data_IF_310191897326
#
_entry.id   IF_310191897326
#
_cell.length_a   1.000
_cell.length_b   1.000
_cell.length_c   1.000
_cell.angle_alpha   90.00
_cell.angle_beta   90.00
_cell.angle_gamma   90.00
#
_symmetry.space_group_name_H-M   'P 1'
#
loop_
_entity.id
_entity.type
_entity.pdbx_description
1 polymer ?
#
# COMPACT_ATOMS: atom_id res chain seq x y z
N UNK A 1 -0.91 0.07 6.75
CA UNK A 1 -1.58 0.84 8.07
C UNK A 1 -2.59 0.73 8.93
N UNK A 2 -2.28 0.70 10.12
CA UNK A 2 -3.73 0.31 10.79
C UNK A 2 -4.48 1.78 10.65
N UNK A 3 -5.78 1.68 10.34
CA UNK A 3 -6.79 2.59 10.41
C UNK A 3 -7.39 3.15 11.64
N UNK A 4 -7.23 4.15 12.45
CA UNK A 4 -7.28 4.89 13.10
C UNK A 4 -8.93 5.03 13.94
N UNK A 5 -9.74 4.67 14.70
CA UNK A 5 -11.02 4.67 14.67
C UNK A 5 -11.43 5.65 15.91
N UNK A 6 -11.81 6.82 15.64
CA UNK A 6 -12.37 7.80 16.27
C UNK A 6 -13.29 6.88 17.28
N UNK A 7 -13.53 7.56 18.49
CA UNK A 7 -14.28 7.00 19.59
C UNK A 7 -15.87 8.09 20.00
N UNK A 8 -15.37 9.35 19.16
CA UNK A 8 -16.62 9.87 19.79
C UNK A 8 -15.98 11.27 18.68
N UNK A 9 -17.71 12.15 18.30
CA UNK A 9 -17.39 13.56 17.16
C UNK A 9 -17.23 14.37 18.59
N UNK A 10 -16.69 15.32 18.09
CA UNK A 10 -16.72 16.74 18.87
C UNK A 10 -18.18 17.36 18.19
N UNK A 11 -18.60 18.52 18.98
CA UNK A 11 -19.73 19.20 19.27
C UNK A 11 -19.67 19.68 17.77
N UNK A 12 -18.85 20.48 17.24
CA UNK A 12 -18.58 21.43 16.26
C UNK A 12 -18.21 20.50 15.25
N UNK A 13 -18.20 19.46 15.00
CA UNK A 13 -17.85 18.72 13.66
C UNK A 13 -18.98 19.31 12.82
N UNK A 14 -18.60 19.21 11.55
CA UNK A 14 -19.43 19.69 10.33
C UNK A 14 -19.78 18.12 9.86
N UNK A 15 -18.69 17.23 10.07
CA UNK A 15 -18.96 15.99 9.31
C UNK A 15 -19.13 14.80 10.55
N UNK A 16 -20.57 14.80 10.97
CA UNK A 16 -20.22 13.70 12.53
C UNK A 16 -19.89 11.88 11.89
N UNK A 17 -19.42 11.30 12.35
CA UNK A 17 -19.43 10.00 12.19
C UNK A 17 -20.46 8.93 13.18
N UNK A 18 -21.14 8.15 12.01
CA UNK A 18 -21.83 7.48 12.66
C UNK A 18 -21.84 6.61 13.82
N UNK A 19 -22.50 6.20 14.29
CA UNK A 19 -22.39 5.43 15.65
C UNK A 19 -21.85 5.89 16.80
N UNK A 20 -21.17 7.20 16.66
CA UNK A 20 -20.27 7.77 17.88
C UNK A 20 -21.51 8.82 18.70
N UNK A 21 -20.82 8.88 19.84
CA UNK A 21 -20.97 10.10 20.67
C UNK A 21 -20.99 11.25 20.48
N UNK A 22 -21.31 12.39 20.77
CA UNK A 22 -20.82 13.48 21.22
C UNK A 22 -20.82 14.29 21.95
N UNK A 23 -19.33 14.81 21.85
CA UNK A 23 -18.43 15.27 23.24
C UNK A 23 -18.74 16.66 22.67
N UNK A 24 -19.13 17.45 24.42
CA UNK A 24 -18.53 19.09 24.26
C UNK A 24 -17.13 19.29 23.82
N UNK A 25 -16.88 20.19 22.84
CA UNK A 25 -15.86 20.38 22.63
C UNK A 25 -15.21 21.62 22.75
N UNK A 26 -16.09 22.72 23.29
CA UNK A 26 -16.59 24.44 23.44
C UNK A 26 -14.85 24.83 23.65
N UNK A 27 -13.53 24.16 24.32
CA UNK A 27 -12.94 24.80 24.96
C UNK A 27 -11.72 24.62 23.85
N UNK A 28 -12.00 24.35 22.81
CA UNK A 28 -11.14 24.04 21.91
C UNK A 28 -10.97 25.20 21.02
N UNK A 29 -10.06 25.60 20.57
CA UNK A 29 -10.15 27.17 19.91
C UNK A 29 -9.82 26.83 18.30
N UNK A 30 -11.19 26.31 18.26
CA UNK A 30 -11.40 25.41 16.30
C UNK A 30 -10.45 26.46 15.68
N UNK A 31 -11.22 27.67 15.44
CA UNK A 31 -10.40 28.91 14.90
C UNK A 31 -8.58 29.29 14.85
N UNK A 32 -8.13 28.98 15.36
CA UNK A 32 -6.70 29.20 16.25
C UNK A 32 -5.74 27.37 16.39
N UNK A 33 -4.87 26.98 15.25
CA UNK A 33 -4.45 25.92 15.30
C UNK A 33 -3.42 25.58 15.86
N UNK A 34 -3.00 26.83 16.22
CA UNK A 34 -1.58 27.04 17.22
C UNK A 34 -2.03 26.94 18.73
N UNK A 35 -3.39 27.43 18.83
CA UNK A 35 -4.09 27.53 20.18
C UNK A 35 -4.37 26.00 20.93
N UNK A 36 -4.89 25.45 19.98
CA UNK A 36 -4.86 23.49 19.32
C UNK A 36 -3.55 23.19 20.43
N UNK A 37 -2.48 23.49 19.86
CA UNK A 37 -1.61 22.92 19.56
C UNK A 37 -0.86 23.06 21.03
N UNK A 38 -0.84 24.33 21.79
CA UNK A 38 -0.31 24.83 23.08
C UNK A 38 -0.93 24.46 24.11
N UNK A 39 -2.58 23.77 23.71
CA UNK A 39 -3.14 23.26 24.82
C UNK A 39 -2.29 22.16 25.87
N UNK A 40 -1.71 21.55 24.74
CA UNK A 40 -0.79 20.23 24.73
C UNK A 40 0.36 20.25 25.08
N UNK A 41 1.08 20.87 23.86
CA UNK A 41 2.41 21.10 23.56
C UNK A 41 3.13 22.34 24.98
N UNK A 42 4.37 20.75 25.77
CA UNK A 42 5.00 21.81 26.69
C UNK A 42 4.13 22.03 27.67
N UNK A 43 2.83 21.48 28.19
CA UNK A 43 2.41 21.60 29.14
C UNK A 43 1.95 20.55 30.44
N UNK A 44 2.42 20.02 30.54
CA UNK A 44 3.37 19.03 31.19
C UNK A 44 3.67 17.65 30.82
N UNK A 45 3.96 16.76 31.44
CA UNK A 45 4.79 15.65 31.08
C UNK A 45 3.77 14.76 30.35
N UNK A 46 3.52 14.51 30.15
CA UNK A 46 2.97 13.20 28.64
C UNK A 46 1.39 13.80 27.78
N UNK A 47 1.88 15.35 27.83
CA UNK A 47 0.88 16.15 27.01
C UNK A 47 1.87 16.68 25.68
N UNK A 48 1.08 16.16 24.55
CA UNK A 48 1.64 16.46 23.30
C UNK A 48 0.48 17.48 22.68
N UNK A 49 1.13 18.22 21.51
CA UNK A 49 -0.34 18.62 20.93
C UNK A 49 1.10 19.37 19.21
N UNK A 50 0.49 19.13 17.97
CA UNK A 50 0.93 19.71 16.83
C UNK A 50 0.06 19.93 16.28
N UNK A 51 0.48 21.04 15.44
CA UNK A 51 -0.51 22.01 13.46
C UNK A 51 0.62 22.16 12.91
N UNK A 52 -0.20 21.87 11.48
CA UNK A 52 0.76 21.54 10.39
C UNK A 52 -0.46 22.08 9.06
N UNK A 53 -0.06 23.03 8.21
CA UNK A 53 -0.83 23.84 7.67
C UNK A 53 -0.64 22.78 6.14
N UNK A 54 -1.82 22.44 5.49
CA UNK A 54 -2.28 21.51 4.13
C UNK A 54 -1.98 22.60 2.95
N UNK A 55 -1.45 21.68 1.88
CA UNK A 55 -0.97 22.08 0.73
C UNK A 55 -2.32 23.33 0.14
N UNK A 56 -3.57 22.68 0.35
CA UNK A 56 -4.90 23.61 0.03
C UNK A 56 -5.26 24.95 0.87
N UNK A 57 -5.03 25.11 1.56
CA UNK A 57 -5.01 26.39 2.84
C UNK A 57 -5.66 25.74 3.98
N UNK A 58 -5.81 24.35 4.24
CA UNK A 58 -6.31 23.85 5.36
C UNK A 58 -5.08 23.59 6.44
N UNK A 59 -5.88 22.90 7.26
CA UNK A 59 -4.75 22.96 8.35
C UNK A 59 -5.09 21.58 9.15
N UNK A 60 -4.30 20.37 10.05
CA UNK A 60 -4.92 19.60 11.23
C UNK A 60 -3.91 20.24 12.27
N UNK A 61 -4.17 19.91 13.25
CA UNK A 61 -4.16 19.72 14.82
C UNK A 61 -4.67 18.51 15.40
N UNK A 62 -3.77 18.32 16.62
CA UNK A 62 -4.35 17.34 17.59
C UNK A 62 -3.76 17.61 18.79
N UNK A 63 -4.46 17.97 19.72
CA UNK A 63 -3.74 17.77 21.43
C UNK A 63 -4.42 16.97 22.36
N UNK A 64 -3.30 16.28 23.14
CA UNK A 64 -3.88 15.18 24.46
C UNK A 64 -5.08 16.17 25.14
N UNK A 65 -5.95 15.39 25.71
CA UNK A 65 -7.32 16.15 26.18
C UNK A 65 -6.78 15.88 28.37
N UNK A 66 -6.28 17.01 28.39
CA UNK A 66 -5.83 17.26 29.46
C UNK A 66 -6.79 16.82 30.77
N UNK A 67 -7.89 16.96 30.40
CA UNK A 67 -9.05 16.39 31.56
C UNK A 67 -9.32 14.54 31.70
N UNK A 68 -8.59 14.24 30.18
CA UNK A 68 -8.80 12.55 30.52
C UNK A 68 -7.95 12.12 29.18
N UNK A 69 -6.69 11.56 29.84
CA UNK A 69 -5.55 11.97 29.03
C UNK A 69 -5.40 10.45 28.66
N UNK A 70 -5.84 9.53 28.39
CA UNK A 70 -6.49 8.43 27.61
C UNK A 70 -6.60 9.12 26.20
N UNK A 71 -6.98 9.99 25.77
CA UNK A 71 -7.84 10.40 25.06
C UNK A 71 -7.24 11.33 23.98
N UNK A 72 -7.08 12.35 22.66
CA UNK A 72 -6.80 13.35 22.15
C UNK A 72 -7.84 13.78 21.15
N UNK A 73 -7.66 15.11 21.45
CA UNK A 73 -8.86 15.42 20.09
C UNK A 73 -7.94 15.87 18.90
N UNK A 74 -8.24 15.16 17.83
CA UNK A 74 -7.76 15.74 16.23
C UNK A 74 -8.83 16.56 15.54
N UNK A 75 -8.43 17.91 14.91
CA UNK A 75 -9.15 18.43 14.10
C UNK A 75 -8.34 18.24 12.87
N UNK A 76 -9.27 18.19 11.56
CA UNK A 76 -8.65 18.55 10.43
C UNK A 76 -10.16 19.44 10.04
N UNK A 77 -9.29 20.70 9.17
CA UNK A 77 -9.95 21.84 8.96
C UNK A 77 -9.67 21.63 7.08
N UNK A 78 -10.79 21.69 6.39
CA UNK A 78 -10.70 22.03 5.18
C UNK A 78 -11.23 23.34 4.32
N UNK A 79 -10.58 24.75 3.65
CA UNK A 79 -11.56 25.49 3.55
C UNK A 79 -12.60 25.72 2.93
N UNK A 80 -13.26 24.79 2.01
CA UNK A 80 -13.87 24.38 1.22
C UNK A 80 -14.98 23.44 1.81
N UNK A 81 -14.57 22.73 2.66
CA UNK A 81 -15.05 21.24 3.27
C UNK A 81 -15.48 21.46 4.69
N UNK A 82 -15.32 22.35 5.55
CA UNK A 82 -15.40 22.46 6.85
C UNK A 82 -14.52 21.62 7.53
N UNK A 83 -14.64 21.97 8.66
CA UNK A 83 -14.13 20.91 9.63
C UNK A 83 -14.58 19.50 10.19
N UNK A 84 -13.26 18.90 10.59
CA UNK A 84 -13.96 17.32 11.08
C UNK A 84 -13.18 17.06 12.56
N UNK A 85 -13.80 17.74 13.60
CA UNK A 85 -13.02 17.02 15.12
C UNK A 85 -13.91 16.30 15.82
N UNK A 86 -13.00 15.33 15.54
CA UNK A 86 -13.10 14.07 16.54
C UNK A 86 -12.03 13.62 17.52
N UNK A 87 -12.35 12.88 18.74
CA UNK A 87 -11.47 12.47 19.91
C UNK A 87 -11.58 10.68 19.61
N UNK A 88 -9.81 10.50 19.73
CA UNK A 88 -9.42 9.64 19.48
C UNK A 88 -8.70 9.05 21.08
N UNK A 89 -7.88 7.94 20.95
CA UNK A 89 -7.26 7.71 21.87
C UNK A 89 -5.69 8.00 21.52
N UNK A 90 -5.13 8.58 22.66
CA UNK A 90 -3.94 9.58 22.92
C UNK A 90 -2.93 8.64 22.14
N UNK A 91 -2.72 7.47 22.09
CA UNK A 91 -1.69 6.70 21.64
C UNK A 91 -2.11 6.54 20.16
N UNK A 92 -2.94 7.36 19.22
CA UNK A 92 -2.93 6.85 18.03
C UNK A 92 -3.12 8.30 17.66
N UNK A 93 -2.87 9.61 17.79
CA UNK A 93 -2.70 10.95 17.87
C UNK A 93 -1.54 11.41 16.52
N UNK A 94 -0.33 10.69 16.82
CA UNK A 94 0.67 10.60 15.85
C UNK A 94 0.34 10.28 14.54
N UNK A 95 0.21 8.61 14.52
CA UNK A 95 -0.10 8.55 13.29
C UNK A 95 -1.33 9.12 12.44
N UNK A 96 -2.59 9.07 13.09
CA UNK A 96 -3.63 10.34 12.06
C UNK A 96 -3.29 11.44 11.71
N UNK A 97 -2.57 12.09 12.66
CA UNK A 97 -1.55 13.65 11.95
C UNK A 97 -0.78 13.07 10.56
N UNK A 98 -0.45 11.80 10.74
CA UNK A 98 0.68 11.83 9.22
C UNK A 98 -0.02 11.20 8.40
N UNK A 99 -1.18 10.24 9.01
CA UNK A 99 -2.13 10.08 7.91
C UNK A 99 -2.76 11.16 6.95
N UNK A 100 -3.18 12.32 7.91
CA UNK A 100 -3.52 13.59 7.53
C UNK A 100 -2.87 14.38 6.79
N UNK A 101 -1.59 14.40 6.98
CA UNK A 101 -0.27 14.75 6.35
C UNK A 101 0.35 14.53 5.51
N UNK A 102 0.62 13.19 5.43
CA UNK A 102 0.90 12.58 4.06
C UNK A 102 0.22 11.58 3.44
N UNK A 103 -0.74 11.30 3.91
CA UNK A 103 -1.45 10.31 2.96
C UNK A 103 -2.12 10.68 2.22
N UNK A 104 -2.22 12.13 1.71
CA UNK A 104 -2.56 12.38 0.63
C UNK A 104 -3.72 12.29 -0.91
N UNK A 105 -4.78 11.77 0.50
CA UNK A 105 -6.07 10.70 0.01
C UNK A 105 -7.19 11.24 0.98
N UNK A 106 -7.58 12.50 1.45
CA UNK A 106 -8.93 12.78 1.53
C UNK A 106 -9.12 13.64 2.18
N UNK A 107 -10.28 14.28 3.15
CA UNK A 107 -10.47 14.98 3.90
C UNK A 107 -11.70 14.14 5.03
N UNK A 108 -12.23 13.53 4.34
CA UNK A 108 -13.18 12.42 5.10
C UNK A 108 -12.86 10.81 4.94
N UNK A 109 -13.37 10.18 5.61
CA UNK A 109 -12.75 8.94 6.03
C UNK A 109 -14.34 7.68 6.91
N UNK A 110 -13.98 6.66 6.06
CA UNK A 110 -15.65 6.09 6.46
C UNK A 110 -15.18 4.54 6.19
N UNK A 111 -15.90 3.74 6.96
CA UNK A 111 -16.18 1.77 6.36
C UNK A 111 -14.88 1.44 6.36
N UNK A 112 -13.89 1.61 7.50
CA UNK A 112 -12.92 0.85 7.63
C UNK A 112 -11.69 1.41 6.22
N UNK A 113 -11.61 2.89 5.89
CA UNK A 113 -10.71 3.56 4.90
C UNK A 113 -10.78 4.38 3.76
N UNK A 114 -12.21 4.14 3.59
CA UNK A 114 -12.85 4.95 2.20
C UNK A 114 -12.91 6.18 2.19
N UNK A 115 -12.63 6.64 1.37
CA UNK A 115 -12.06 8.11 1.89
C UNK A 115 -12.58 9.31 0.51
N UNK A 116 -13.06 10.22 0.89
CA UNK A 116 -14.03 11.14 -0.17
C UNK A 116 -12.34 12.85 -0.08
N UNK A 117 -12.49 12.83 -1.53
CA UNK A 117 -11.69 14.15 -1.98
C UNK A 117 -12.11 15.34 -1.95
N UNK A 118 -13.65 15.32 -1.43
CA UNK A 118 -14.38 16.67 -1.98
C UNK A 118 -15.23 17.04 -3.37
N UNK A 119 -14.89 15.52 -3.71
CA UNK A 119 -16.17 14.89 -5.37
C UNK A 119 -16.60 14.12 -5.42
N UNK A 120 -15.42 12.59 -5.24
CA UNK A 120 -15.65 11.45 -5.61
C UNK A 120 -15.46 10.53 -4.33
N UNK A 121 -16.01 9.53 -4.08
CA UNK A 121 -15.39 8.21 -3.25
C UNK A 121 -14.61 7.33 -3.87
N UNK A 122 -13.56 7.04 -3.03
CA UNK A 122 -12.71 6.29 -3.02
C UNK A 122 -12.77 4.86 -2.04
N UNK A 123 -11.78 3.88 -2.86
CA UNK A 123 -11.58 2.38 -1.75
C UNK A 123 -10.43 3.23 -1.05
N UNK A 124 -10.64 2.24 0.33
CA UNK A 124 -9.23 2.07 0.81
C UNK A 124 -7.59 1.75 0.19
N UNK A 125 -6.92 2.68 0.56
CA UNK A 125 -5.40 3.16 0.25
C UNK A 125 -4.97 1.42 0.48
N UNK A 126 -5.08 0.64 -0.83
CA UNK A 126 -3.92 -1.15 -0.61
C UNK A 126 -2.95 -1.14 -2.10
N UNK A 127 -3.49 -0.34 -3.13
CA UNK A 127 -2.07 -0.68 -3.77
C UNK A 127 -1.36 0.59 -4.40
N UNK A 128 -0.15 -0.17 -3.74
CA UNK A 128 1.03 1.33 -4.24
C UNK A 128 1.44 1.04 -5.59
N UNK A 129 1.61 2.59 -6.34
CA UNK A 129 1.67 2.94 -7.38
C UNK A 129 3.15 3.83 -6.89
N UNK A 130 4.36 2.87 -7.10
CA UNK A 130 5.77 3.41 -7.15
C UNK A 130 6.19 4.53 -7.97
N UNK A 131 5.39 4.84 -9.25
CA UNK A 131 6.23 5.65 -10.08
C UNK A 131 5.61 6.75 -9.77
N UNK A 132 4.28 7.03 -8.54
CA UNK A 132 3.71 8.31 -8.16
C UNK A 132 4.22 8.10 -6.68
N UNK A 133 4.76 7.31 -5.90
CA UNK A 133 5.27 7.66 -4.42
C UNK A 133 4.07 7.78 -3.34
N UNK A 134 2.88 6.49 -4.15
CA UNK A 134 1.95 7.09 -3.49
C UNK A 134 0.20 5.41 -3.86
N UNK A 135 -0.37 5.29 -2.89
CA UNK A 135 -1.13 4.71 -3.20
C UNK A 135 -2.05 4.81 -4.57
N UNK A 136 -2.71 4.59 -5.42
CA UNK A 136 -3.32 4.13 -6.86
C UNK A 136 -4.97 5.08 -6.08
N UNK A 137 -5.54 5.63 -6.08
CA UNK A 137 -6.85 6.32 -6.22
C UNK A 137 -7.72 5.66 -6.56
N UNK A 138 -8.65 4.37 -6.18
CA UNK A 138 -9.66 3.44 -6.97
C UNK A 138 -10.99 4.38 -6.48
N UNK A 139 -11.85 4.82 -7.61
CA UNK A 139 -12.96 5.19 -7.27
C UNK A 139 -13.93 4.05 -6.62
N UNK A 140 -14.87 4.55 -5.98
CA UNK A 140 -16.04 3.86 -5.31
C UNK A 140 -17.40 3.75 -6.77
N UNK A 141 -17.58 2.56 -7.34
CA UNK A 141 -18.44 3.04 -8.08
C UNK A 141 -20.17 3.10 -7.54
N UNK A 142 -20.69 3.49 -8.60
CA UNK A 142 -22.08 4.07 -7.75
C UNK A 142 -22.18 4.49 -6.67
N UNK A 143 -21.40 5.68 -5.77
CA UNK A 143 -21.24 6.11 -4.57
C UNK A 143 -22.44 6.69 -4.84
N UNK A 144 -23.26 6.83 -3.30
CA UNK A 144 -23.98 8.06 -2.63
C UNK A 144 -23.46 8.44 -1.37
N UNK A 145 -23.42 9.59 -1.94
CA UNK A 145 -22.92 10.47 -0.54
C UNK A 145 -23.96 10.83 0.54
N UNK A 146 -24.36 10.25 1.45
CA UNK A 146 -25.23 10.12 2.79
C UNK A 146 -24.88 11.49 3.55
N UNK A 147 -25.76 12.71 3.35
CA UNK A 147 -25.51 14.25 4.19
C UNK A 147 -26.14 14.00 5.69
N UNK A 148 -25.99 14.57 6.40
CA UNK A 148 -27.04 15.37 7.29
C UNK A 148 -28.67 15.10 7.17
N UNK A 149 -28.58 15.85 6.39
CA UNK A 149 -29.94 16.18 5.65
C UNK A 149 -30.95 15.12 5.03
N UNK A 150 -30.09 14.26 4.60
CA UNK A 150 -30.62 13.01 4.07
C UNK A 150 -31.21 12.11 5.25
N UNK A 151 -30.16 12.17 6.20
CA UNK A 151 -30.95 11.05 7.68
C UNK A 151 -31.71 11.83 8.57
N UNK A 152 -31.74 13.50 8.52
CA UNK A 152 -32.55 13.88 9.68
C UNK A 152 -34.09 14.75 8.71
N UNK A 153 -34.10 13.83 7.00
CA UNK A 153 -35.63 14.00 6.31
C UNK A 153 -36.50 13.16 7.40
N UNK A 154 -36.55 12.24 8.19
CA UNK A 154 -37.20 11.99 9.43
C UNK A 154 -36.45 12.23 10.23
N UNK A 155 -37.37 13.40 11.23
CA UNK A 155 -37.36 14.32 12.16
C UNK A 155 -36.36 13.01 13.47
N UNK A 156 -35.49 13.34 14.20
CA UNK A 156 -35.35 12.19 14.97
C UNK A 156 -35.51 13.05 16.46
N UNK A 157 -36.00 12.47 18.24
CA UNK A 157 -35.86 13.08 18.78
C UNK A 157 -35.19 13.45 19.96
N UNK A 158 -34.46 14.95 19.64
CA UNK A 158 -33.30 15.20 20.21
C UNK A 158 -32.99 15.01 21.83
N UNK A 159 -34.45 15.27 22.06
CA UNK A 159 -34.50 15.21 23.74
C UNK A 159 -34.23 13.44 24.30
N UNK A 160 -34.31 12.61 23.77
CA UNK A 160 -34.08 11.01 23.95
C UNK A 160 -32.29 11.32 24.18
N UNK A 161 -31.59 12.06 23.35
CA UNK A 161 -30.11 11.85 23.12
C UNK A 161 -29.51 12.93 24.53
N UNK A 162 -28.13 12.79 24.46
CA UNK A 162 -27.14 13.72 25.41
C UNK A 162 -25.97 13.78 25.07
N UNK A 163 -25.20 14.91 24.74
CA UNK A 163 -24.15 15.44 24.95
C UNK A 163 -23.57 15.25 26.25
N UNK A 164 -22.21 14.09 25.83
CA UNK A 164 -21.22 13.94 26.65
C UNK A 164 -19.89 14.99 27.02
N UNK A 165 -19.76 14.58 28.58
CA UNK A 165 -18.48 15.33 28.62
C UNK A 165 -17.55 14.61 29.28
N UNK A 166 -16.30 15.11 28.67
CA UNK A 166 -14.87 14.64 28.53
C UNK A 166 -14.03 13.77 29.91
N UNK A 167 -14.19 14.84 30.95
CA UNK A 167 -14.22 14.03 31.92
C UNK A 167 -14.47 12.76 32.77
N UNK A 168 -15.81 11.87 32.01
CA UNK A 168 -16.08 11.13 32.76
C UNK A 168 -16.32 10.14 31.82
N UNK A 169 -15.59 10.34 30.52
CA UNK A 169 -15.84 9.51 29.39
C UNK A 169 -15.16 8.28 29.08
N UNK A 170 -15.81 7.34 28.94
CA UNK A 170 -15.45 6.29 28.45
C UNK A 170 -16.10 5.68 27.17
N UNK A 171 -14.91 5.56 26.16
CA UNK A 171 -15.21 4.87 25.11
C UNK A 171 -16.60 4.07 24.85
N UNK A 172 -17.45 3.84 24.32
CA UNK A 172 -18.34 2.47 23.92
C UNK A 172 -17.70 1.66 23.47
N UNK A 173 -18.15 0.54 23.43
CA UNK A 173 -17.53 -0.82 23.28
C UNK A 173 -18.53 -1.46 21.55
N UNK A 174 -19.55 -0.74 21.88
CA UNK A 174 -21.07 -0.76 20.87
C UNK A 174 -20.90 0.37 20.50
N UNK A 175 -21.68 0.48 18.84
CA UNK A 175 -22.48 1.94 18.34
C UNK A 175 -23.63 2.18 19.29
N UNK A 176 -23.73 3.20 18.96
CA UNK A 176 -24.82 4.20 20.21
C UNK A 176 -26.01 3.67 19.25
N UNK A 177 -27.09 3.18 20.10
CA UNK A 177 -28.58 2.85 19.85
C UNK A 177 -29.31 4.50 19.83
N UNK A 178 -30.01 4.46 18.81
CA UNK A 178 -30.95 5.69 18.73
C UNK A 178 -29.94 6.98 17.78
N UNK A 179 -29.21 6.69 17.48
CA UNK A 179 -28.18 7.56 16.68
C UNK A 179 -28.44 8.61 15.87
N UNK A 180 -30.09 8.90 15.17
CA UNK A 180 -30.45 9.54 14.65
C UNK A 180 -31.11 10.90 15.83
N UNK A 181 -31.01 10.71 17.07
CA UNK A 181 -32.01 11.29 17.94
C UNK A 181 -30.26 12.75 18.60
N UNK A 182 -28.95 11.46 18.50
CA UNK A 182 -27.88 12.16 19.07
C UNK A 182 -27.47 13.10 17.67
N UNK A 183 -27.84 12.86 16.56
CA UNK A 183 -27.69 13.25 15.06
C UNK A 183 -28.94 14.77 15.43
N UNK A 184 -29.85 14.55 15.39
CA UNK A 184 -30.61 15.58 15.61
C UNK A 184 -30.68 16.85 16.56
N UNK A 185 -30.03 15.94 17.82
CA UNK A 185 -29.53 16.81 18.92
C UNK A 185 -28.29 17.56 18.82
N UNK A 186 -26.99 17.08 17.77
CA UNK A 186 -26.20 17.91 17.38
C UNK A 186 -26.54 18.92 16.52
N UNK A 187 -27.62 18.53 15.30
CA UNK A 187 -28.41 19.63 14.36
C UNK A 187 -28.56 20.95 14.81
N UNK A 188 -29.40 20.67 16.30
CA UNK A 188 -29.87 21.76 16.81
C UNK A 188 -29.01 22.37 17.47
N UNK A 189 -27.89 21.77 17.82
CA UNK A 189 -26.39 22.75 18.70
C UNK A 189 -25.37 23.70 17.77
N UNK A 190 -25.71 23.55 16.50
CA UNK A 190 -24.84 23.93 15.63
C UNK A 190 -24.96 25.22 15.59
N UNK A 191 -24.02 26.20 15.76
CA UNK A 191 -23.23 27.55 15.81
C UNK A 191 -23.61 28.09 14.57
N UNK A 192 -23.89 29.87 14.39
CA UNK A 192 -24.07 30.53 13.50
C UNK A 192 -22.69 30.22 12.65
N UNK A 193 -23.41 30.52 11.36
CA UNK A 193 -22.05 29.92 10.28
C UNK A 193 -21.46 28.42 9.86
N UNK A 194 -21.65 27.81 10.78
CA UNK A 194 -21.21 26.25 10.46
C UNK A 194 -21.79 25.68 8.98
N UNK A 195 -21.21 24.83 8.18
CA UNK A 195 -21.84 24.33 6.82
C UNK A 195 -23.23 23.85 7.04
N UNK A 196 -23.93 24.08 6.00
CA UNK A 196 -25.55 23.68 5.43
C UNK A 196 -25.39 21.84 5.88
N UNK A 197 -26.78 21.77 6.32
CA UNK A 197 -26.97 19.93 6.60
C UNK A 197 -26.67 19.30 5.64
N UNK A 198 -26.99 19.77 4.41
CA UNK A 198 -27.08 19.21 2.93
C UNK A 198 -25.39 19.39 2.29
N UNK A 199 -24.72 19.71 3.03
CA UNK A 199 -23.50 19.80 2.75
C UNK A 199 -22.53 18.84 3.88
N UNK A 200 -23.19 18.24 5.53
CA UNK A 200 -23.10 17.73 5.86
C UNK A 200 -22.60 16.50 5.63
N UNK A 201 -21.55 15.80 5.44
CA UNK A 201 -20.97 14.61 5.01
C UNK A 201 -21.23 13.55 6.44
N UNK A 202 -22.04 12.51 6.11
CA UNK A 202 -22.33 11.53 7.34
C UNK A 202 -21.57 10.28 6.68
N UNK A 203 -21.95 9.73 5.76
CA UNK A 203 -22.13 8.24 5.48
C UNK A 203 -21.84 8.17 3.96
N UNK A 204 -21.50 7.02 3.43
CA UNK A 204 -21.47 6.50 2.40
C UNK A 204 -22.22 5.29 2.12
N UNK A 205 -22.89 5.16 0.94
CA UNK A 205 -23.87 4.10 0.31
C UNK A 205 -22.73 3.73 -0.65
N UNK A 206 -22.60 2.38 -1.06
CA UNK A 206 -22.25 1.77 -2.29
C UNK A 206 -22.78 0.44 -2.39
N UNK A 207 -22.70 -0.25 -3.71
CA UNK A 207 -23.70 -1.77 -3.79
C UNK A 207 -21.90 -2.49 -3.05
N UNK A 208 -20.68 -2.14 -3.00
CA UNK A 208 -19.62 -2.29 -2.49
C UNK A 208 -19.47 -2.82 -1.22
N UNK A 209 -20.47 -2.48 -0.56
CA UNK A 209 -20.30 -1.83 1.07
C UNK A 209 -21.94 -2.59 1.22
N UNK A 210 -22.55 -3.23 0.78
CA UNK A 210 -23.82 -4.42 1.01
C UNK A 210 -23.26 -5.68 1.43
N UNK A 211 -24.33 -5.83 2.24
CA UNK A 211 -23.42 -7.63 3.53
C UNK A 211 -23.40 -8.71 1.93
N UNK A 212 -24.09 -8.79 1.08
CA UNK A 212 -24.30 -9.64 0.05
C UNK A 212 -23.06 -9.68 -1.14
N UNK A 213 -22.13 -8.52 -0.80
CA UNK A 213 -20.75 -7.84 -1.25
C UNK A 213 -19.58 -7.99 -0.22
N UNK A 214 -19.97 -8.45 0.72
CA UNK A 214 -18.63 -8.51 2.34
C UNK A 214 -18.68 -10.04 1.92
N UNK A 215 -17.15 -10.29 2.21
CA UNK A 215 -16.42 -11.74 2.08
C UNK A 215 -15.69 -11.76 3.37
N UNK A 216 -16.29 -12.50 3.77
CA UNK A 216 -14.71 -13.29 5.65
C UNK A 216 -13.66 -13.37 5.40
N UNK A 217 -12.91 -13.45 5.98
CA UNK A 217 -11.11 -14.50 5.54
C UNK A 217 -11.36 -15.40 4.77
N UNK A 218 -12.14 -16.39 4.61
CA UNK A 218 -12.03 -17.46 3.73
C UNK A 218 -12.24 -16.70 2.37
N UNK A 219 -13.38 -16.36 2.30
CA UNK A 219 -13.82 -15.31 0.45
C UNK A 219 -11.96 -14.61 0.32
N UNK A 220 -11.62 -13.66 1.71
CA UNK A 220 -10.41 -12.92 1.02
C UNK A 220 -9.00 -14.17 0.89
N UNK A 221 -9.46 -15.37 1.13
CA UNK A 221 -8.00 -16.12 1.21
C UNK A 221 -8.05 -16.54 -0.52
N UNK A 222 -9.37 -16.87 -0.95
CA UNK A 222 -9.96 -17.74 -2.07
C UNK A 222 -9.36 -16.72 -3.29
N UNK A 223 -9.69 -14.76 -2.48
CA UNK A 223 -9.31 -13.86 -3.88
C UNK A 223 -8.08 -13.61 -3.78
N UNK A 224 -7.46 -14.15 -2.83
CA UNK A 224 -5.70 -13.89 -2.67
C UNK A 224 -5.31 -15.24 -3.21
N UNK A 225 -6.01 -16.33 -3.99
CA UNK A 225 -5.26 -17.42 -3.91
C UNK A 225 -4.26 -18.03 -2.93
N UNK A 226 -4.62 -17.91 -1.52
CA UNK A 226 -3.75 -18.59 -0.76
C UNK A 226 -4.50 -19.60 0.43
N UNK A 227 -3.79 -20.22 0.67
CA UNK A 227 -4.22 -21.16 2.10
C UNK A 227 -4.93 -20.20 2.56
N UNK A 228 -5.94 -20.86 3.89
CA UNK A 228 -6.67 -19.74 4.79
C UNK A 228 -5.30 -19.64 6.05
N UNK A 229 -4.40 -20.99 6.06
CA UNK A 229 -3.07 -20.97 7.13
C UNK A 229 -2.17 -19.49 6.90
N UNK A 230 -2.32 -19.28 5.61
CA UNK A 230 -1.44 -18.34 5.41
C UNK A 230 -1.66 -16.51 4.98
N UNK A 231 -3.33 -16.76 5.60
CA UNK A 231 -3.06 -15.41 6.09
C UNK A 231 -2.86 -14.29 7.15
N UNK A 232 -2.39 -13.69 7.34
CA UNK A 232 -1.89 -13.15 8.98
C UNK A 232 -2.93 -13.50 9.49
N UNK A 233 -2.34 -13.49 11.15
CA UNK A 233 -3.57 -13.77 11.99
C UNK A 233 -4.39 -12.88 12.42
N UNK A 234 -5.89 -12.30 12.06
CA UNK A 234 -6.38 -10.65 12.66
C UNK A 234 -5.88 -10.05 14.09
N UNK A 235 -5.12 -11.18 14.75
CA UNK A 235 -4.92 -10.10 15.99
C UNK A 235 -3.23 -10.16 16.15
N UNK A 236 -2.23 -10.79 15.43
CA UNK A 236 -1.17 -10.27 15.00
C UNK A 236 -0.27 -9.85 14.19
N UNK A 237 -1.30 -9.93 12.93
CA UNK A 237 -0.65 -9.33 11.37
C UNK A 237 -1.78 -8.52 11.51
N UNK A 238 -2.55 -7.75 11.45
CA UNK A 238 -3.73 -6.51 11.64
C UNK A 238 -3.34 -5.79 10.47
N UNK A 239 -1.55 -5.04 10.37
CA UNK A 239 -1.03 -4.23 9.62
C UNK A 239 -0.92 -4.93 8.06
N UNK A 240 -0.53 -6.62 7.98
CA UNK A 240 -0.74 -6.75 6.67
C UNK A 240 -1.91 -7.37 6.42
N UNK A 241 -3.41 -7.17 6.65
CA UNK A 241 -4.58 -7.36 6.25
C UNK A 241 -5.12 -6.03 5.78
N UNK A 242 -6.14 -5.73 5.13
CA UNK A 242 -7.03 -4.75 4.76
C UNK A 242 -7.99 -4.35 6.23
N UNK A 243 -8.26 -3.06 6.36
CA UNK A 243 -9.14 -2.86 7.52
C UNK A 243 -10.67 -3.65 7.10
N UNK A 244 -11.27 -3.95 7.72
CA UNK A 244 -12.25 -4.36 7.49
C UNK A 244 -13.36 -3.46 7.66
N UNK A 245 -14.38 -3.90 6.65
CA UNK A 245 -15.92 -2.63 6.35
C UNK A 245 -16.49 -2.99 7.48
N UNK A 246 -17.05 -3.97 8.04
CA UNK A 246 -17.89 -4.18 9.09
C UNK A 246 -16.72 -5.42 9.80
N UNK A 247 -17.68 -5.23 11.28
CA UNK A 247 -17.21 -6.58 12.23
C UNK A 247 -18.31 -7.26 12.88
N UNK A 248 -18.48 -8.05 12.53
CA UNK A 248 -19.92 -8.80 12.49
C UNK A 248 -19.38 -10.10 14.06
N UNK A 249 -20.42 -11.00 14.89
CA UNK A 249 -20.40 -11.95 15.73
C UNK A 249 -19.41 -13.16 15.04
N UNK A 250 -19.35 -13.14 14.11
CA UNK A 250 -18.32 -14.47 12.87
C UNK A 250 -17.06 -13.84 12.70
N UNK A 251 -16.68 -12.44 12.85
CA UNK A 251 -15.60 -11.79 12.27
C UNK A 251 -15.63 -10.64 11.34
N UNK A 252 -14.35 -10.08 11.10
CA UNK A 252 -14.60 -9.33 10.24
C UNK A 252 -14.95 -9.64 9.26
N UNK A 253 -15.48 -8.55 8.48
CA UNK A 253 -15.99 -8.83 6.56
C UNK A 253 -15.38 -7.35 5.99
N UNK A 254 -14.94 -7.81 4.30
CA UNK A 254 -14.47 -7.34 3.63
C UNK A 254 -15.07 -7.08 2.21
N UNK A 255 -15.37 -5.45 1.81
CA UNK A 255 -15.47 -5.81 0.35
C UNK A 255 -14.91 -6.33 -0.51
N UNK A 256 -15.80 -7.22 -1.02
CA UNK A 256 -14.93 -7.94 -2.36
C UNK A 256 -13.89 -7.24 -3.05
N UNK A 257 -14.32 -6.05 -3.94
CA UNK A 257 -13.07 -5.06 -3.73
C UNK A 257 -11.98 -4.82 -3.74
N UNK A 258 -12.13 -4.22 -2.37
CA UNK A 258 -11.33 -4.26 -1.38
C UNK A 258 -10.08 -5.51 -0.96
N UNK A 259 -11.21 -6.70 -0.72
CA UNK A 259 -10.02 -8.14 -1.20
C UNK A 259 -9.32 -7.62 -1.83
N UNK A 260 -9.71 -7.86 -2.85
CA UNK A 260 -9.23 -8.03 -4.59
C UNK A 260 -7.95 -6.48 -4.84
N UNK A 261 -8.12 -5.50 -4.46
CA UNK A 261 -7.44 -4.87 -4.29
C UNK A 261 -5.78 -5.30 -3.41
N UNK A 262 -6.06 -5.58 -1.96
CA UNK A 262 -5.25 -5.93 -1.39
C UNK A 262 -4.38 -7.55 -1.86
N UNK A 263 -5.31 -7.93 -2.57
CA UNK A 263 -4.56 -9.24 -3.62
C UNK A 263 -3.50 -8.71 -4.41
N UNK A 264 -3.49 -7.76 -5.18
CA UNK A 264 -3.18 -7.23 -6.23
C UNK A 264 -1.92 -6.91 -5.93
N UNK A 265 -2.22 -6.09 -4.57
CA UNK A 265 -0.45 -5.46 -3.65
C UNK A 265 0.24 -6.59 -3.38
N UNK A 266 -0.55 -7.78 -2.71
CA UNK A 266 -0.03 -8.99 -2.27
C UNK A 266 0.44 -10.13 -3.33
N UNK A 267 0.18 -9.77 -4.30
CA UNK A 267 0.81 -10.51 -5.55
C UNK A 267 1.71 -10.06 -6.30
N UNK A 268 2.04 -8.24 -5.95
CA UNK A 268 3.05 -8.02 -6.39
C UNK A 268 4.12 -7.73 -5.96
N UNK A 269 4.31 -7.98 -4.05
CA UNK A 269 5.27 -8.15 -3.64
C UNK A 269 5.63 -9.69 -3.27
N UNK A 270 4.78 -10.73 -3.33
CA UNK A 270 5.41 -12.32 -3.45
C UNK A 270 5.27 -12.80 -4.76
N UNK A 271 4.82 -12.16 -5.61
CA UNK A 271 4.16 -13.75 -6.77
C UNK A 271 5.40 -13.32 -7.81
N UNK A 272 6.33 -12.18 -8.11
CA UNK A 272 7.28 -12.44 -8.71
C UNK A 272 8.86 -13.30 -8.37
N UNK A 273 8.91 -13.45 -6.92
CA UNK A 273 9.55 -14.53 -6.18
C UNK A 273 8.84 -15.61 -6.31
N UNK A 274 7.61 -16.16 -6.33
CA UNK A 274 6.89 -17.77 -6.69
C UNK A 274 7.06 -17.95 -8.04
N UNK A 275 7.08 -16.73 -9.25
CA UNK A 275 7.10 -17.09 -10.32
C UNK A 275 8.19 -17.38 -10.77
N UNK A 276 9.04 -16.76 -10.35
CA UNK A 276 11.00 -17.17 -10.61
C UNK A 276 11.92 -17.96 -9.34
N UNK A 277 10.58 -18.95 -8.96
CA UNK A 277 11.51 -20.00 -8.04
C UNK A 277 11.49 -21.05 -8.75
N UNK A 278 12.64 -22.11 -8.37
CA UNK A 278 12.98 -23.43 -8.58
C UNK A 278 13.60 -24.38 -6.95
N UNK A 279 12.98 -25.64 -7.70
CA UNK A 279 14.07 -26.34 -6.72
C UNK A 279 14.83 -26.75 -6.97
N UNK A 280 15.89 -26.69 -5.70
CA UNK A 280 17.89 -26.77 -5.66
C UNK A 280 17.93 -28.41 -5.38
N UNK A 281 18.76 -29.05 -6.09
CA UNK A 281 19.26 -30.53 -5.59
C UNK A 281 19.31 -30.88 -3.80
N UNK A 282 18.65 -30.02 -3.41
CA UNK A 282 18.37 -30.57 -1.76
C UNK A 282 17.22 -30.22 -1.41
N UNK A 283 16.41 -30.46 -2.34
CA UNK A 283 14.79 -29.88 -2.18
C UNK A 283 14.23 -28.85 -1.09
N UNK A 284 15.48 -27.78 -1.81
CA UNK A 284 14.84 -26.04 -1.58
C UNK A 284 14.66 -25.42 -2.68
N UNK A 285 13.45 -24.82 -2.28
CA UNK A 285 12.88 -23.55 -3.14
C UNK A 285 14.18 -22.26 -3.13
N UNK A 286 14.17 -21.86 -4.47
CA UNK A 286 14.98 -20.97 -4.15
C UNK A 286 15.28 -19.90 -5.97
N UNK A 287 15.37 -18.91 -5.73
CA UNK A 287 15.23 -18.11 -6.37
C UNK A 287 16.26 -18.59 -8.32
N UNK A 288 15.72 -18.63 -9.27
CA UNK A 288 15.75 -19.69 -10.84
C UNK A 288 17.28 -18.87 -10.61
N UNK A 289 17.78 -18.17 -10.75
CA UNK A 289 18.92 -17.86 -10.95
C UNK A 289 20.04 -18.39 -10.01
N UNK A 290 19.57 -18.49 -8.62
CA UNK A 290 20.63 -19.22 -7.71
C UNK A 290 20.81 -20.58 -7.92
N UNK A 291 19.63 -21.53 -8.69
CA UNK A 291 19.00 -22.51 -9.17
C UNK A 291 20.42 -22.94 -10.09
N UNK A 292 20.19 -21.64 -11.38
CA UNK A 292 21.10 -22.07 -12.41
C UNK A 292 22.63 -21.99 -12.04
N UNK A 293 22.98 -21.00 -10.94
CA UNK A 293 24.34 -21.12 -10.94
C UNK A 293 24.76 -22.33 -9.95
N UNK A 294 24.32 -22.56 -8.93
CA UNK A 294 24.38 -23.55 -8.52
C UNK A 294 24.27 -25.43 -9.46
N UNK A 295 23.74 -25.43 -10.32
CA UNK A 295 23.42 -26.13 -11.45
C UNK A 295 24.52 -26.29 -12.84
N UNK A 296 25.14 -24.98 -12.82
CA UNK A 296 25.94 -24.70 -13.74
C UNK A 296 27.59 -24.76 -13.10
N UNK A 297 27.41 -24.35 -11.55
CA UNK A 297 28.96 -24.69 -11.20
C UNK A 297 28.74 -26.06 -10.37
N UNK A 298 27.98 -27.10 -10.22
CA UNK A 298 27.87 -28.19 -9.41
C UNK A 298 28.36 -28.73 -11.01
N UNK A 299 27.83 -28.67 -12.11
CA UNK A 299 28.60 -29.51 -13.72
C UNK A 299 30.50 -29.32 -13.93
N UNK A 300 30.59 -28.04 -13.45
CA UNK A 300 32.05 -27.50 -13.54
C UNK A 300 32.63 -28.15 -12.55
N UNK A 301 32.28 -28.46 -11.31
CA UNK A 301 33.18 -28.89 -10.37
C UNK A 301 33.23 -30.64 -10.06
N UNK A 302 31.81 -31.23 -11.04
CA UNK A 302 31.72 -32.42 -11.01
C UNK A 302 32.87 -32.97 -12.49
N UNK A 303 32.82 -32.08 -13.28
CA UNK A 303 33.85 -32.36 -14.64
C UNK A 303 35.20 -32.49 -14.01
N UNK A 304 35.79 -31.52 -13.05
CA UNK A 304 37.05 -31.21 -12.65
C UNK A 304 37.23 -32.46 -11.71
N UNK A 305 36.60 -33.22 -11.31
CA UNK A 305 36.57 -34.59 -9.98
C UNK A 305 36.55 -35.60 -10.76
N UNK A 306 35.99 -35.37 -11.33
CA UNK A 306 36.18 -36.88 -13.09
C UNK A 306 37.43 -37.24 -13.98
N UNK A 307 37.70 -35.35 -13.95
CA UNK A 307 39.55 -34.94 -14.69
C UNK A 307 40.49 -35.68 -13.97
N UNK A 308 40.24 -35.39 -12.51
CA UNK A 308 41.21 -35.58 -11.88
C UNK A 308 41.52 -37.17 -11.14
N UNK A 309 40.40 -37.41 -11.01
CA UNK A 309 40.43 -39.18 -10.85
C UNK A 309 40.78 -40.24 -11.83
N UNK A 310 40.47 -39.50 -13.33
CA UNK A 310 40.51 -40.33 -14.26
C UNK A 310 42.25 -39.87 -14.69
N UNK A 311 43.21 -39.14 -14.27
CA UNK A 311 44.60 -38.63 -13.69
C UNK A 311 45.10 -39.50 -12.88
N UNK A 312 44.69 -39.95 -11.60
CA UNK A 312 44.85 -41.21 -10.93
C UNK A 312 44.36 -42.36 -11.09
N UNK A 313 43.38 -42.60 -12.06
CA UNK A 313 43.85 -44.50 -12.31
C UNK A 313 44.61 -44.18 -12.99
N UNK A 314 44.94 -43.61 -14.27
CA UNK A 314 46.16 -43.84 -15.09
C UNK A 314 47.68 -43.87 -14.28
N UNK A 315 47.45 -43.77 -12.62
CA UNK A 315 48.61 -43.84 -12.01
C UNK A 315 49.06 -44.73 -10.81
N UNK A 316 47.94 -46.09 -11.02
CA UNK A 316 47.52 -47.03 -10.19
C UNK A 316 47.01 -46.75 -9.15
N UNK A 317 46.16 -46.10 -8.70
CA UNK A 317 45.20 -46.21 -7.37
C UNK A 317 43.56 -46.68 -7.72
N UNK A 318 43.11 -47.27 -6.92
CA UNK A 318 41.85 -47.73 -7.29
C UNK A 318 41.33 -47.40 -6.05
N UNK A 319 40.50 -46.24 -6.12
CA UNK A 319 39.54 -45.87 -4.84
C UNK A 319 38.18 -45.33 -5.98
N UNK A 320 37.28 -45.95 -5.12
CA UNK A 320 35.48 -45.89 -5.31
C UNK A 320 35.40 -44.91 -6.22
N UNK A 321 34.31 -45.40 -7.18
CA UNK A 321 33.44 -44.79 -8.31
C UNK A 321 32.38 -44.53 -8.05
N UNK A 322 32.15 -43.80 -7.33
CA UNK A 322 30.73 -43.33 -7.07
C UNK A 322 30.50 -42.01 -6.02
N UNK A 323 30.09 -40.82 -6.51
CA UNK A 323 29.33 -39.44 -5.22
C UNK A 323 30.11 -38.18 -5.82
N UNK A 324 30.42 -38.49 -6.75
CA UNK A 324 30.84 -36.72 -7.22
C UNK A 324 30.00 -36.22 -7.81
N UNK A 325 28.63 -35.92 -7.77
CA UNK A 325 27.71 -35.50 -8.39
C UNK A 325 27.22 -34.49 -7.04
N UNK A 326 26.98 -35.80 -5.92
CA UNK A 326 26.51 -35.01 -4.50
C UNK A 326 27.49 -34.45 -3.76
N UNK A 327 29.10 -34.60 -3.83
CA UNK A 327 29.79 -33.65 -3.64
C UNK A 327 30.20 -32.18 -4.14
N UNK A 328 29.96 -32.79 -5.36
CA UNK A 328 29.57 -31.52 -6.47
C UNK A 328 29.04 -30.25 -6.29
N UNK A 329 27.70 -30.87 -6.05
CA UNK A 329 26.73 -30.15 -5.77
C UNK A 329 26.31 -29.57 -3.96
N UNK A 330 27.32 -30.34 -3.10
CA UNK A 330 27.65 -29.56 -1.83
C UNK A 330 28.53 -28.29 -2.35
N UNK A 331 29.49 -28.61 -2.89
CA UNK A 331 31.03 -27.33 -2.91
C UNK A 331 30.34 -26.50 -3.79
N UNK A 332 29.50 -26.79 -4.74
CA UNK A 332 28.72 -26.03 -5.75
C UNK A 332 27.57 -24.78 -4.90
N UNK A 333 27.73 -25.11 -3.66
CA UNK A 333 25.97 -24.25 -2.67
C UNK A 333 26.88 -22.55 -2.96
N UNK A 334 27.91 -22.78 -1.95
CA UNK A 334 28.58 -21.82 -1.16
C UNK A 334 29.03 -20.76 -2.67
N UNK A 335 29.60 -20.91 -3.52
CA UNK A 335 30.11 -20.04 -4.64
C UNK A 335 28.35 -19.25 -4.90
N UNK A 336 27.44 -20.02 -5.43
CA UNK A 336 26.24 -19.90 -6.02
C UNK A 336 25.65 -18.61 -5.14
N UNK A 337 25.54 -19.27 -4.13
CA UNK A 337 25.33 -18.03 -2.87
C UNK A 337 25.86 -16.82 -2.25
N UNK A 338 27.24 -16.87 -2.43
CA UNK A 338 27.71 -16.19 -2.61
C UNK A 338 27.66 -14.90 -4.02
N UNK A 339 26.89 -15.38 -5.68
CA UNK A 339 26.98 -14.42 -6.11
C UNK A 339 25.64 -13.88 -5.83
N UNK A 340 25.08 -14.15 -5.24
CA UNK A 340 23.46 -13.55 -4.94
C UNK A 340 23.50 -13.16 -3.51
N UNK A 341 24.25 -13.41 -2.87
CA UNK A 341 24.13 -12.60 -1.39
C UNK A 341 24.66 -11.02 -1.06
N UNK A 342 23.61 -10.46 -0.25
CA UNK A 342 23.98 -9.09 -0.25
C UNK A 342 24.08 -8.66 1.33
N UNK A 343 25.18 -8.29 2.16
CA UNK A 343 26.13 -7.66 1.63
C UNK A 343 27.42 -8.33 1.48
N UNK A 344 27.77 -9.70 2.39
CA UNK A 344 29.23 -9.77 2.00
C UNK A 344 28.79 -11.10 0.67
N UNK A 345 28.57 -11.24 -0.38
CA UNK A 345 28.70 -11.74 -1.73
C UNK A 345 29.74 -11.23 -2.62
N UNK A 346 29.90 -11.92 -3.23
CA UNK A 346 30.90 -11.54 -4.70
C UNK A 346 30.31 -10.52 -5.04
N UNK A 347 29.04 -10.43 -5.47
CA UNK A 347 28.73 -9.40 -6.26
C UNK A 347 28.01 -8.20 -5.61
N UNK A 348 28.29 -6.74 -5.67
CA UNK A 348 27.35 -5.75 -5.22
C UNK A 348 26.54 -5.57 -5.03
N UNK A 349 24.94 -7.00 -5.01
CA UNK A 349 23.48 -6.92 -5.18
C UNK A 349 23.04 -5.52 -5.35
N UNK A 350 23.21 -5.19 -4.39
CA UNK A 350 22.07 -3.64 -4.22
C UNK A 350 23.33 -2.50 -5.06
N UNK A 351 24.04 -2.06 -4.96
CA UNK A 351 25.08 -1.48 -6.24
C UNK A 351 24.47 -1.40 -7.26
N UNK A 352 24.60 -2.71 -7.58
CA UNK A 352 24.35 -2.96 -8.57
C UNK A 352 22.77 -2.65 -9.62
N UNK A 353 22.13 -2.78 -8.35
CA UNK A 353 19.98 -2.13 -8.46
C UNK A 353 20.46 -1.07 -9.20
N UNK A 354 21.35 -0.15 -8.54
CA UNK A 354 21.37 1.41 -8.89
C UNK A 354 21.93 2.06 -10.34
N UNK A 355 22.90 0.72 -10.21
CA UNK A 355 23.72 1.15 -11.50
C UNK A 355 22.37 0.71 -12.82
N UNK A 356 22.16 -0.20 -12.49
CA UNK A 356 20.79 -0.59 -14.04
C UNK A 356 19.94 0.28 -13.92
N UNK A 357 19.29 0.94 -12.76
CA UNK A 357 18.28 2.21 -12.57
C UNK A 357 18.88 3.36 -13.20
N UNK A 358 20.08 3.99 -13.08
CA UNK A 358 21.11 4.65 -14.14
C UNK A 358 21.26 4.58 -15.35
N UNK A 359 21.53 2.98 -15.68
CA UNK A 359 21.58 2.70 -17.04
C UNK A 359 20.47 2.85 -17.81
N UNK A 360 19.55 2.16 -17.14
CA UNK A 360 18.02 2.44 -18.15
C UNK A 360 17.43 3.84 -18.33
N UNK A 361 17.38 4.62 -17.30
CA UNK A 361 16.96 5.91 -17.26
C UNK A 361 18.11 7.05 -18.29
N UNK A 362 19.68 6.63 -18.03
CA UNK A 362 20.64 7.01 -18.98
C UNK A 362 20.06 6.66 -20.82
N UNK A 363 20.11 6.06 -20.79
CA UNK A 363 19.51 5.70 -22.12
C UNK A 363 18.08 6.44 -22.31
N UNK A 364 17.15 6.37 -21.63
CA UNK A 364 15.68 7.19 -21.51
C UNK A 364 16.39 9.00 -22.09
N UNK A 365 16.77 9.30 -21.33
CA UNK A 365 17.76 10.58 -21.39
C UNK A 365 18.42 11.15 -22.73
N UNK A 366 19.29 10.12 -23.41
CA UNK A 366 19.41 10.40 -24.45
C UNK A 366 18.48 10.24 -25.80
N UNK A 367 17.23 9.57 -25.61
CA UNK A 367 16.34 9.63 -26.56
C UNK A 367 15.44 10.61 -26.23
N UNK A 368 15.03 11.15 -25.74
CA UNK A 368 14.57 12.66 -25.24
C UNK A 368 15.32 13.64 -25.43
N UNK A 369 16.43 13.76 -25.37
CA UNK A 369 17.44 14.79 -26.24
C UNK A 369 17.22 14.66 -27.86
N UNK A 370 17.67 13.56 -28.14
CA UNK A 370 17.21 13.33 -29.91
C UNK A 370 16.13 13.66 -29.97
N UNK A 371 15.08 13.67 -29.43
CA UNK A 371 13.75 13.71 -29.71
C UNK A 371 14.22 15.32 -29.39
N UNK A 372 13.65 16.24 -28.61
CA UNK A 372 14.38 17.29 -28.68
C UNK A 372 15.06 18.19 -29.49
N UNK A 373 15.64 17.63 -30.23
CA UNK A 373 16.79 18.40 -31.44
C UNK A 373 16.31 17.90 -32.45
N UNK A 374 15.37 17.61 -32.79
CA UNK A 374 14.41 17.07 -33.87
C UNK A 374 13.37 17.55 -34.27
N UNK A 375 12.70 18.55 -32.98
CA UNK A 375 11.43 18.67 -33.30
C UNK A 375 10.63 18.02 -33.62
N UNK A 376 10.90 17.01 -33.48
CA UNK A 376 9.18 15.55 -33.36
C UNK A 376 8.06 15.99 -32.45
N UNK A 377 7.11 15.77 -33.01
CA UNK A 377 6.05 15.53 -32.26
C UNK A 377 5.93 14.49 -31.34
N UNK A 378 6.55 14.71 -29.99
CA UNK A 378 6.33 13.30 -29.11
C UNK A 378 7.94 12.26 -29.00
N UNK A 379 8.23 11.84 -27.84
CA UNK A 379 9.11 11.06 -27.32
C UNK A 379 9.27 10.01 -28.26
N UNK A 380 9.86 8.86 -29.36
CA UNK A 380 10.44 8.20 -29.76
C UNK A 380 11.36 7.38 -28.76
N UNK A 381 11.22 6.36 -27.78
CA UNK A 381 11.80 5.49 -26.65
C UNK A 381 12.49 5.08 -27.84
N UNK A 382 14.00 4.56 -27.93
CA UNK A 382 14.60 3.28 -28.54
C UNK A 382 14.74 1.95 -27.41
N UNK A 383 14.84 1.37 -28.04
CA UNK A 383 14.96 -0.36 -27.19
C UNK A 383 15.95 0.22 -26.28
N UNK A 384 15.84 -0.51 -24.91
CA UNK A 384 16.60 -1.11 -23.80
C UNK A 384 18.30 -1.97 -24.54
N UNK A 385 19.44 -1.19 -24.49
CA UNK A 385 20.37 -1.73 -24.43
C UNK A 385 20.58 -3.35 -24.15
N UNK A 386 20.44 -4.05 -24.82
CA UNK A 386 20.99 -5.71 -24.95
C UNK A 386 21.70 -5.88 -23.51
N UNK A 387 23.30 -5.25 -23.66
CA UNK A 387 23.72 -5.67 -22.41
C UNK A 387 23.30 -5.43 -20.99
N UNK A 388 22.29 -4.33 -20.98
CA UNK A 388 21.25 -4.01 -19.92
C UNK A 388 20.49 -4.79 -19.76
N UNK A 389 19.33 -4.91 -20.17
CA UNK A 389 18.72 -6.11 -20.16
C UNK A 389 19.14 -7.44 -19.90
N UNK A 390 20.20 -7.83 -20.56
CA UNK A 390 21.23 -9.56 -19.38
C UNK A 390 21.15 -9.12 -18.41
N UNK A 391 21.59 -8.28 -17.81
CA UNK A 391 22.27 -7.69 -16.54
C UNK A 391 20.61 -7.38 -15.64
N UNK A 392 19.92 -6.87 -15.89
CA UNK A 392 18.26 -7.05 -15.61
C UNK A 392 17.82 -8.37 -15.50
N UNK A 393 17.91 -9.13 -16.47
CA UNK A 393 17.45 -10.25 -16.35
C UNK A 393 18.38 -11.48 -14.98
N UNK A 394 19.80 -10.96 -15.06
CA UNK A 394 20.64 -11.34 -13.94
C UNK A 394 20.19 -11.29 -12.70
N UNK A 395 19.97 -9.85 -12.70
CA UNK A 395 19.70 -9.40 -11.34
C UNK A 395 18.17 -9.69 -10.92
N UNK A 396 17.16 -9.80 -11.68
CA UNK A 396 15.76 -10.26 -11.27
C UNK A 396 15.81 -11.75 -11.01
N UNK A 397 16.44 -12.99 -11.66
CA UNK A 397 16.47 -14.50 -11.47
C UNK A 397 16.92 -14.43 -10.42
N UNK A 398 17.92 -13.41 -9.74
CA UNK A 398 18.54 -14.20 -8.27
C UNK A 398 18.04 -12.90 -7.20
N UNK A 399 17.29 -11.90 -7.07
CA UNK A 399 16.46 -11.28 -6.49
C UNK A 399 14.53 -10.93 -7.15
N UNK A 400 13.67 -11.54 -7.25
CA UNK A 400 12.82 -11.77 -8.20
C UNK A 400 11.77 -10.50 -7.49
N UNK A 401 11.85 -10.89 -6.10
CA UNK A 401 10.74 -10.52 -5.05
C UNK A 401 11.46 -8.16 -4.68
N UNK A 402 12.55 -8.54 -5.86
CA UNK A 402 12.70 -6.55 -5.55
C UNK A 402 12.66 -6.21 -7.18
N UNK A 403 12.07 -7.09 -8.28
CA UNK A 403 11.89 -6.42 -9.40
C UNK A 403 10.39 -5.18 -9.06
N UNK A 404 9.40 -5.39 -8.22
CA UNK A 404 8.57 -4.19 -8.13
C UNK A 404 9.02 -2.84 -7.58
N UNK A 405 9.74 -3.06 -7.21
CA UNK A 405 10.96 -1.86 -6.21
C UNK A 405 12.13 -1.48 -7.60
N UNK A 406 12.14 -2.30 -8.27
CA UNK A 406 13.47 -1.71 -9.29
C UNK A 406 12.67 -1.26 -10.50
N UNK A 407 11.78 -1.51 -10.86
CA UNK A 407 10.96 -1.19 -12.00
C UNK A 407 9.92 -0.05 -11.70
N UNK A 408 9.36 -0.26 -10.48
CA UNK A 408 8.74 1.19 -9.91
C UNK A 408 10.08 2.49 -9.77
N UNK A 409 11.57 2.06 -9.29
CA UNK A 409 12.13 3.25 -9.45
C UNK A 409 12.65 3.69 -10.74
N UNK A 410 12.75 3.06 -11.78
CA UNK A 410 13.25 3.69 -13.38
C UNK A 410 11.69 4.25 -13.81
N UNK A 411 10.39 3.89 -13.31
CA UNK A 411 9.34 4.86 -13.88
C UNK A 411 9.46 5.94 -13.24
N UNK A 412 9.65 6.08 -11.60
CA UNK A 412 9.54 7.49 -10.94
C UNK A 412 10.55 8.27 -11.05
N UNK A 413 12.21 7.67 -12.21
CA UNK A 413 12.88 8.46 -11.72
C UNK A 413 12.74 9.27 -13.38
N UNK A 414 11.84 8.30 -14.37
CA UNK A 414 12.37 8.87 -15.60
C UNK A 414 10.75 9.84 -15.94
N UNK A 415 9.91 9.51 -14.95
CA UNK A 415 8.55 10.69 -14.86
C UNK A 415 9.75 11.84 -14.24
N UNK A 416 10.02 12.18 -13.28
CA UNK A 416 10.58 13.02 -12.38
C UNK A 416 11.51 13.64 -12.92
N UNK A 417 12.28 13.15 -13.65
CA UNK A 417 13.65 13.90 -14.44
C UNK A 417 13.39 13.77 -15.72
N UNK A 418 12.86 13.41 -16.63
CA UNK A 418 12.29 13.18 -17.84
C UNK A 418 11.42 13.58 -18.26
N UNK A 419 10.46 13.97 -17.37
CA UNK A 419 8.88 14.48 -17.72
C UNK A 419 7.92 12.85 -18.50
N UNK A 420 8.57 11.98 -18.88
CA UNK A 420 8.10 10.27 -19.70
C UNK A 420 6.95 10.09 -18.28
N UNK A 421 6.09 9.32 -19.24
CA UNK A 421 4.38 8.90 -19.02
C UNK A 421 5.04 7.72 -18.35
N UNK A 422 4.42 6.82 -16.73
CA UNK A 422 5.16 5.80 -16.48
C UNK A 422 4.91 4.52 -17.35
N UNK A 423 3.28 4.83 -18.20
CA UNK A 423 2.85 4.10 -19.65
C UNK A 423 4.17 3.86 -20.24
N UNK A 424 4.20 4.90 -20.81
CA UNK A 424 5.37 4.99 -21.87
C UNK A 424 6.47 4.12 -21.75
N UNK A 425 7.31 3.89 -20.46
CA UNK A 425 8.21 3.55 -19.49
C UNK A 425 7.82 1.97 -19.46
N UNK A 426 6.90 1.28 -19.21
CA UNK A 426 6.26 0.11 -19.02
C UNK A 426 6.41 -0.42 -20.35
N UNK A 427 5.82 -0.01 -21.32
CA UNK A 427 5.62 -0.16 -22.71
C UNK A 427 6.88 -0.55 -23.67
N UNK A 428 7.84 -0.12 -22.97
CA UNK A 428 9.31 -0.24 -23.22
C UNK A 428 10.05 -1.27 -22.92
N UNK A 429 9.80 -1.07 -21.80
CA UNK A 429 10.14 -2.38 -20.67
C UNK A 429 9.85 -4.00 -21.66
N UNK A 430 8.56 -3.42 -21.43
CA UNK A 430 8.08 -5.08 -21.97
C UNK A 430 8.70 -5.27 -23.48
N UNK A 431 8.16 -4.08 -24.41
CA UNK A 431 9.00 -4.38 -25.60
C UNK A 431 10.82 -4.80 -25.39
N UNK A 432 11.72 -4.16 -24.99
CA UNK A 432 12.74 -4.43 -24.80
C UNK A 432 13.47 -5.50 -24.21
N UNK A 433 12.22 -6.27 -23.01
CA UNK A 433 12.53 -7.61 -22.33
C UNK A 433 12.00 -9.14 -23.46
N UNK A 434 11.38 -8.42 -24.15
CA UNK A 434 10.49 -9.56 -25.32
C UNK A 434 11.73 -10.20 -25.78
N UNK A 435 12.11 -8.85 -26.49
CA UNK A 435 13.67 -8.79 -27.85
C UNK A 435 15.13 -9.46 -27.01
N UNK A 436 15.23 -9.41 -26.09
CA UNK A 436 16.74 -9.64 -25.36
C UNK A 436 16.59 -10.30 -24.84
N UNK A 437 16.06 -10.41 -23.55
CA UNK A 437 15.66 -11.39 -22.15
C UNK A 437 15.83 -13.01 -22.74
N UNK A 438 16.24 -13.69 -21.98
CA UNK A 438 16.48 -15.13 -21.37
C UNK A 438 15.55 -15.75 -20.93
N UNK A 439 14.41 -14.94 -20.89
CA UNK A 439 12.93 -15.32 -20.09
C UNK A 439 12.11 -15.66 -21.36
N UNK A 440 11.33 -16.19 -21.44
CA UNK A 440 10.61 -16.56 -22.55
C UNK A 440 9.55 -15.75 -22.08
N UNK A 441 8.60 -15.62 -23.46
CA UNK A 441 7.85 -13.98 -23.44
C UNK A 441 6.40 -14.32 -22.36
N UNK A 442 5.99 -15.15 -22.10
CA UNK A 442 4.76 -15.41 -21.49
C UNK A 442 5.18 -15.22 -19.70
N UNK A 443 6.27 -15.82 -19.38
CA UNK A 443 6.91 -15.24 -18.14
C UNK A 443 7.94 -14.11 -18.11
N UNK A 444 7.93 -13.31 -19.30
CA UNK A 444 8.32 -11.63 -18.96
C UNK A 444 6.59 -11.00 -18.90
N UNK A 445 5.33 -11.21 -19.61
CA UNK A 445 4.36 -10.54 -19.58
C UNK A 445 3.86 -11.07 -17.87
N UNK A 446 3.79 -12.67 -17.39
CA UNK A 446 3.31 -12.88 -16.16
C UNK A 446 4.53 -11.74 -15.02
N UNK A 447 5.66 -11.60 -15.09
CA UNK A 447 7.00 -10.95 -14.19
C UNK A 447 5.93 -9.12 -14.70
N UNK A 448 5.68 -8.84 -15.34
CA UNK A 448 5.25 -7.64 -15.71
C UNK A 448 4.00 -6.91 -15.16
N UNK A 449 3.60 -7.65 -15.38
CA UNK A 449 2.26 -8.02 -14.61
C UNK A 449 2.04 -8.08 -13.51
N UNK A 450 3.29 -8.48 -12.37
CA UNK A 450 3.31 -8.73 -11.52
C UNK A 450 4.13 -7.41 -10.93
N UNK A 451 5.08 -7.03 -11.16
CA UNK A 451 6.12 -6.11 -10.93
C UNK A 451 5.92 -4.72 -11.07
N UNK A 452 5.12 -4.25 -12.64
CA UNK A 452 5.08 -2.57 -12.72
C UNK A 452 4.22 -2.03 -12.29
N UNK A 453 4.81 -0.72 -11.75
CA UNK A 453 3.47 -0.26 -11.07
C UNK A 453 2.21 0.38 -11.76
N UNK A 454 1.44 0.37 -10.59
CA UNK A 454 -0.37 0.00 -11.84
C UNK A 454 -0.58 1.47 -13.27
N UNK A 455 -0.03 2.72 -12.88
CA UNK A 455 -0.06 3.69 -13.80
C UNK A 455 1.40 3.20 -14.87
N UNK A 456 2.11 2.60 -14.76
CA UNK A 456 2.81 1.57 -15.81
C UNK A 456 2.32 0.52 -16.87
N UNK A 457 1.41 -0.09 -16.15
CA UNK A 457 0.62 -1.14 -17.12
C UNK A 457 -0.24 -0.70 -18.13
N UNK A 458 -0.94 -1.22 -18.92
CA UNK A 458 -1.96 -1.11 -19.71
C UNK A 458 -3.11 -1.11 -18.80
N UNK A 459 -4.28 -0.12 -18.74
CA UNK A 459 -5.41 -0.90 -18.33
C UNK A 459 -5.64 -2.54 -18.81
N UNK A 460 -5.79 -2.98 -17.92
CA UNK A 460 -6.16 -4.09 -18.12
C UNK A 460 -7.96 -4.36 -18.92
N UNK A 461 -8.40 -4.87 -20.17
CA UNK A 461 -9.52 -5.25 -20.02
C UNK A 461 -11.13 -4.80 -19.14
N UNK A 462 -11.40 -3.52 -19.19
CA UNK A 462 -12.47 -3.74 -17.75
C UNK A 462 -13.39 -4.99 -17.51
N UNK A 463 -13.61 -5.50 -16.50
CA UNK A 463 -13.82 -6.81 -16.37
C UNK A 463 -15.73 -7.18 -17.40
N UNK A 464 -15.72 -6.86 -18.27
CA UNK A 464 -16.70 -7.32 -19.45
C UNK A 464 -16.76 -9.51 -18.99
N UNK A 465 -17.39 -9.04 -17.92
CA UNK A 465 -18.20 -10.27 -17.33
C UNK A 465 -18.37 -11.02 -19.30
N UNK A 466 -18.21 -12.23 -19.56
CA UNK A 466 -18.35 -13.31 -19.94
C UNK A 466 -19.83 -13.70 -19.75
N UNK A 467 -20.91 -12.94 -20.34
CA UNK A 467 -22.40 -13.86 -19.71
C UNK A 467 -22.39 -14.78 -20.33
#
# INVERSE_FOLDING_TARGET
>A
MSWIRPIANGLRTDHPVPGLPFINDERLPLDNPDAIERTGRNQGVGLWGRTDSLRDGGWVAFTTETKNRAYAWAVHQHPTYGRTVLLIRDQDMSSLHHDWMFGRNGFLYRHGGYWWDGAAWHRPSQVVDRAYEGYEARPVEDAITVTAADLLARPGEPGNARIMKIADFTAPKEPLPHWRDHLALWAASRQPGALPLDRCVIDLRAPELEPPHLVDRTGLAQIAGLALDDLPDPKYGRRDLPVPQTETAEGPRWSQPVARDWAEQHHSIHGPQALLSGTTAFDTEQPLGLVADHNRLTKIICDSLEDADSRKRKRGLRHGQTKHEESAADLAWWPAVALSNDPNGLVPVAALRTTLVEAVVGGLAEDVDRAGKSNRAGVSLGDIRTDVVKLLDWYILRKPGRAPALFGEICLIARLRLGLEPRNVGDLLRRSLHLDSELDGDTVDALLDLALPPSAKEPGPAGHERG
#
